data_IF_655215186017
#
_entry.id   IF_655215186017
#
_cell.length_a   1.000
_cell.length_b   1.000
_cell.length_c   1.000
_cell.angle_alpha   90.00
_cell.angle_beta   90.00
_cell.angle_gamma   90.00
#
_symmetry.space_group_name_H-M   'P 1'
#
loop_
_entity.id
_entity.type
_entity.pdbx_description
1 polymer ?
#
# COMPACT_ATOMS: atom_id res chain seq x y z
N UNK A 1 -1.13 -23.35 -12.26
CA UNK A 1 -0.96 -22.04 -12.51
C UNK A 1 -1.50 -21.26 -11.48
N UNK A 2 -0.24 -21.22 -10.73
CA UNK A 2 -0.81 -20.28 -9.03
C UNK A 2 -0.77 -18.55 -9.71
N UNK A 3 -2.34 -18.24 -9.16
CA UNK A 3 -2.66 -17.40 -9.17
C UNK A 3 -3.05 -16.46 -8.07
N UNK A 4 -2.24 -15.11 -7.88
CA UNK A 4 -1.81 -13.87 -6.76
C UNK A 4 -3.39 -14.35 -5.97
N UNK A 5 -4.24 -14.14 -6.74
CA UNK A 5 -5.65 -13.79 -6.35
C UNK A 5 -6.08 -15.27 -5.27
N UNK A 6 -5.84 -16.37 -5.60
CA UNK A 6 -6.00 -17.39 -5.05
C UNK A 6 -5.54 -17.92 -4.02
N UNK A 7 -4.07 -17.66 -3.68
CA UNK A 7 -3.47 -17.67 -2.70
C UNK A 7 -3.78 -16.99 -1.52
N UNK A 8 -4.84 -15.47 -1.56
CA UNK A 8 -5.31 -15.05 -0.32
C UNK A 8 -6.50 -15.23 0.16
N UNK A 9 -7.16 -15.66 1.46
CA UNK A 9 -8.25 -16.31 1.94
C UNK A 9 -9.24 -15.49 1.21
N UNK A 10 -10.15 -15.50 1.52
CA UNK A 10 -11.50 -15.06 1.15
C UNK A 10 -12.06 -13.84 2.04
N UNK A 11 -12.09 -14.59 3.67
CA UNK A 11 -11.82 -13.77 4.80
C UNK A 11 -10.40 -12.64 5.03
N UNK A 12 -9.80 -12.68 4.63
CA UNK A 12 -8.74 -11.92 4.93
C UNK A 12 -8.62 -10.13 5.25
N UNK A 13 -7.73 -9.39 5.52
CA UNK A 13 -7.76 -8.28 5.93
C UNK A 13 -7.73 -7.23 5.14
N UNK A 14 -6.96 -7.81 4.07
CA UNK A 14 -6.52 -7.14 2.71
C UNK A 14 -7.31 -7.07 1.85
N UNK A 15 -8.45 -7.95 1.50
CA UNK A 15 -9.86 -7.71 0.62
C UNK A 15 -10.74 -6.95 1.29
N UNK A 16 -10.55 -6.76 2.46
CA UNK A 16 -11.45 -5.49 2.88
C UNK A 16 -10.94 -3.84 2.79
N UNK A 17 -9.81 -4.07 2.62
CA UNK A 17 -8.63 -2.45 2.34
C UNK A 17 -8.80 -2.67 0.69
N UNK A 18 -8.77 -3.44 0.03
CA UNK A 18 -8.56 -3.24 -1.43
C UNK A 18 -10.12 -2.70 -1.36
N UNK A 19 -11.76 -3.70 -0.96
CA UNK A 19 -12.90 -2.76 -1.44
C UNK A 19 -12.95 -1.64 -0.71
N UNK A 20 -12.22 -0.48 -0.02
CA UNK A 20 -12.58 0.57 0.67
C UNK A 20 -12.58 1.62 -1.07
N UNK A 21 -13.34 2.52 -0.91
CA UNK A 21 -13.68 3.37 -1.99
C UNK A 21 -12.57 4.20 -1.83
N UNK A 22 -11.16 4.39 -1.80
CA UNK A 22 -10.59 5.25 -1.88
C UNK A 22 -10.94 6.44 -3.00
N UNK A 23 -11.71 6.45 -3.97
CA UNK A 23 -11.79 7.38 -4.97
C UNK A 23 -12.68 9.02 -4.43
N UNK A 24 -13.60 8.67 -3.59
CA UNK A 24 -14.37 9.58 -2.32
C UNK A 24 -13.19 9.91 -1.35
N UNK A 25 -11.96 9.61 -1.25
CA UNK A 25 -10.75 10.30 -0.59
C UNK A 25 -10.34 11.45 -1.46
N UNK A 26 -11.18 12.42 -0.86
CA UNK A 26 -10.42 13.79 -1.87
C UNK A 26 -8.66 14.14 -1.69
N UNK A 27 -8.16 13.39 -2.17
CA UNK A 27 -6.84 13.48 -1.75
C UNK A 27 -5.79 14.49 -2.53
N UNK A 28 -5.89 15.59 -1.32
CA UNK A 28 -5.25 16.91 -2.08
C UNK A 28 -4.40 17.13 -2.54
N UNK A 29 -3.04 15.94 -2.31
CA UNK A 29 -1.80 15.97 -2.48
C UNK A 29 -1.43 15.39 -3.51
N UNK A 30 -2.01 15.21 -4.90
CA UNK A 30 -1.04 14.13 -5.49
C UNK A 30 -0.20 15.01 -6.74
N UNK A 31 0.48 16.11 -5.82
CA UNK A 31 1.50 17.12 -6.58
C UNK A 31 2.82 16.22 -7.47
N UNK A 32 2.68 16.10 -8.41
CA UNK A 32 4.52 15.25 -9.31
C UNK A 32 5.54 15.99 -9.19
N UNK A 33 6.21 15.72 -8.45
CA UNK A 33 7.46 16.35 -8.60
C UNK A 33 7.74 16.78 -9.40
N UNK A 34 8.08 17.43 -9.77
CA UNK A 34 8.71 18.32 -11.58
C UNK A 34 9.52 17.37 -12.28
N UNK A 35 10.70 16.93 -11.06
CA UNK A 35 11.35 16.08 -11.66
C UNK A 35 11.45 14.48 -10.49
N UNK A 36 11.63 13.51 -11.28
CA UNK A 36 12.23 12.22 -10.97
C UNK A 36 10.97 10.95 -11.44
N UNK A 37 10.91 10.05 -10.46
CA UNK A 37 9.82 8.74 -10.93
C UNK A 37 8.63 9.08 -10.07
N UNK A 38 7.56 8.98 -10.91
CA UNK A 38 5.89 9.67 -10.78
C UNK A 38 5.90 8.92 -9.13
N UNK A 39 5.01 9.89 -8.32
CA UNK A 39 4.77 9.79 -7.08
C UNK A 39 3.70 8.40 -7.04
N UNK A 40 3.54 7.80 -6.10
CA UNK A 40 2.64 6.59 -5.94
C UNK A 40 1.04 7.39 -5.40
N UNK A 41 0.26 6.70 -6.25
CA UNK A 41 -0.78 7.51 -5.86
C UNK A 41 -0.96 7.00 -4.67
N UNK A 42 -1.83 8.50 -3.46
CA UNK A 42 -1.74 8.05 -2.39
C UNK A 42 -2.39 7.47 -1.28
N UNK A 43 -3.53 6.52 -2.35
CA UNK A 43 -4.84 5.03 -2.03
C UNK A 43 -3.87 4.40 -2.06
N UNK A 44 -2.81 3.84 -2.75
CA UNK A 44 -1.40 2.95 -2.71
C UNK A 44 -0.99 2.92 -1.07
N UNK A 45 -0.02 4.07 -0.86
CA UNK A 45 0.11 4.44 0.58
C UNK A 45 -0.56 4.26 1.92
N UNK A 46 -2.04 4.52 1.87
CA UNK A 46 -3.05 4.52 2.48
C UNK A 46 -3.48 2.83 2.62
N UNK A 47 -3.42 2.34 1.84
CA UNK A 47 -3.64 0.74 1.93
C UNK A 47 -2.31 0.00 2.48
N UNK A 48 -1.24 -0.07 2.31
CA UNK A 48 -0.05 -0.18 3.04
C UNK A 48 -0.41 0.51 4.77
N UNK A 49 -0.85 1.65 4.77
CA UNK A 49 -0.57 2.25 6.04
C UNK A 49 -1.85 1.11 6.93
N UNK A 50 -2.80 1.41 6.57
CA UNK A 50 -3.92 0.50 6.88
C UNK A 50 -3.50 -1.20 7.41
N UNK A 51 -2.70 -2.09 6.34
CA UNK A 51 -1.94 -2.91 6.47
C UNK A 51 -1.49 -3.20 7.85
N UNK A 52 -0.42 -1.57 7.90
CA UNK A 52 0.59 -1.67 9.07
C UNK A 52 -0.09 -1.50 10.27
N UNK A 53 -0.81 -0.60 10.25
CA UNK A 53 -1.92 -0.23 11.35
C UNK A 53 -2.59 -2.01 12.06
N UNK A 54 -2.94 -2.89 11.15
CA UNK A 54 -3.82 -4.35 11.91
C UNK A 54 -2.37 -5.09 12.20
N UNK A 55 -1.54 -4.91 11.77
CA UNK A 55 -0.04 -6.01 11.95
C UNK A 55 0.57 -5.75 12.83
N UNK A 56 0.43 -3.91 13.68
CA UNK A 56 1.51 -3.67 14.29
C UNK A 56 2.77 -3.13 13.82
N UNK A 57 2.79 -2.66 12.60
CA UNK A 57 3.98 -2.68 11.68
C UNK A 57 4.02 -0.86 11.86
N UNK A 58 4.84 -0.54 12.25
CA UNK A 58 4.73 1.48 12.90
C UNK A 58 6.23 2.00 12.19
N UNK A 59 6.98 0.98 11.58
CA UNK A 59 8.34 1.82 10.79
C UNK A 59 8.08 1.69 8.99
N UNK A 60 8.81 2.88 8.26
CA UNK A 60 8.55 2.81 7.08
C UNK A 60 9.38 2.14 6.41
N UNK A 61 10.55 1.55 7.45
CA UNK A 61 11.68 0.37 6.89
C UNK A 61 10.77 -0.99 6.74
N UNK A 62 10.07 -1.54 7.92
CA UNK A 62 9.56 -2.57 7.97
C UNK A 62 8.36 -2.69 7.24
N UNK A 63 7.70 -1.66 6.81
CA UNK A 63 6.76 -1.31 5.91
C UNK A 63 7.23 -1.86 4.30
N UNK A 64 7.99 -1.26 4.19
CA UNK A 64 8.63 -1.40 2.60
C UNK A 64 9.59 -2.89 2.92
N UNK A 65 9.55 -3.40 4.06
CA UNK A 65 10.10 -5.08 3.93
C UNK A 65 8.59 -5.69 3.94
N UNK A 66 7.83 -5.73 4.48
CA UNK A 66 6.55 -6.24 4.38
C UNK A 66 5.92 -6.05 3.03
N UNK A 67 6.08 -5.36 2.08
CA UNK A 67 5.43 -4.75 0.25
C UNK A 67 6.58 -5.54 -0.60
N UNK A 68 7.75 -6.13 -0.06
CA UNK A 68 8.61 -6.77 -0.77
C UNK A 68 8.69 -8.38 -0.32
N UNK A 69 8.31 -8.97 1.03
CA UNK A 69 8.36 -10.24 1.36
C UNK A 69 6.94 -10.46 1.31
N UNK A 70 5.81 -10.50 2.15
CA UNK A 70 4.61 -10.68 2.25
C UNK A 70 3.46 -10.65 1.30
N UNK A 71 3.05 -11.77 1.00
CA UNK A 71 2.17 -11.71 -0.33
C UNK A 71 0.96 -11.36 -0.35
N UNK A 72 0.00 -10.91 0.75
CA UNK A 72 -1.11 -10.35 0.89
C UNK A 72 -0.66 -8.64 0.53
N UNK A 73 0.41 -8.47 1.06
CA UNK A 73 1.12 -6.87 1.01
C UNK A 73 1.08 -6.68 -0.56
N UNK A 74 2.24 -8.13 -0.85
CA UNK A 74 2.18 -7.68 -2.70
C UNK A 74 0.84 -7.37 -3.34
N UNK A 75 -0.12 -8.59 -3.01
CA UNK A 75 -0.90 -8.05 -3.48
C UNK A 75 -1.99 -7.36 -3.28
N UNK A 76 -2.27 -6.67 -2.01
CA UNK A 76 -3.04 -5.38 -1.65
C UNK A 76 -2.60 -4.27 -2.59
N UNK A 77 -0.86 -3.98 -2.88
CA UNK A 77 -0.18 -2.98 -3.28
C UNK A 77 -0.48 -3.05 -4.92
N UNK A 78 -0.59 -4.38 -5.21
CA UNK A 78 -0.72 -5.05 -6.96
C UNK A 78 0.94 -4.99 -7.69
N UNK A 79 1.63 -5.79 -6.92
CA UNK A 79 3.07 -5.83 -6.86
C UNK A 79 3.98 -4.38 -6.70
N UNK A 80 3.25 -3.03 -6.76
CA UNK A 80 3.90 -1.95 -6.33
C UNK A 80 4.62 -1.96 -4.87
N UNK A 81 6.21 -1.86 -5.01
CA UNK A 81 6.86 -1.41 -4.08
C UNK A 81 7.97 -0.23 -3.23
N UNK A 82 6.46 0.46 -2.45
CA UNK A 82 6.79 1.45 -2.14
C UNK A 82 8.46 2.10 -1.50
N UNK A 83 9.42 2.85 -1.77
CA UNK A 83 10.42 3.13 -0.96
C UNK A 83 10.18 3.44 0.68
N UNK A 84 10.60 3.44 1.47
CA UNK A 84 10.65 3.54 2.86
C UNK A 84 10.64 5.49 3.08
N UNK A 85 11.67 5.99 1.89
CA UNK A 85 11.32 7.60 1.70
C UNK A 85 10.29 7.85 1.64
N UNK A 86 9.40 7.44 0.38
CA UNK A 86 8.11 7.95 -0.02
C UNK A 86 6.97 6.87 1.26
N UNK A 87 6.98 6.40 1.95
CA UNK A 87 6.07 5.86 3.25
C UNK A 87 6.47 6.94 3.88
N UNK A 88 7.43 7.77 4.55
CA UNK A 88 7.69 8.73 5.37
C UNK A 88 7.32 9.82 5.03
N UNK A 89 7.26 10.41 3.48
CA UNK A 89 6.42 11.57 3.11
C UNK A 89 5.37 12.16 2.83
N UNK A 90 4.71 10.69 3.17
CA UNK A 90 3.37 11.21 3.28
C UNK A 90 2.54 11.41 4.97
N UNK A 91 2.93 12.60 4.62
CA UNK A 91 2.10 13.65 5.69
C UNK A 91 0.32 13.66 5.83
N UNK A 92 0.30 12.27 6.48
CA UNK A 92 -0.90 12.49 6.77
C UNK A 92 -1.23 13.15 8.66
#
# INVERSE_FOLDING_TARGET
MFCLESSIAPDAFVRVVDAIDLKSFEFSHVDCQQEGRPPFHPSVLLKLYLYGYRYGIRTSRKLKREAQTNMEAMWLLTGLRPKYKTIKDVYI
#
